data_IF_394893420224
#
_entry.id   IF_394893420224
#
_cell.length_a   1.000
_cell.length_b   1.000
_cell.length_c   1.000
_cell.angle_alpha   90.00
_cell.angle_beta   90.00
_cell.angle_gamma   90.00
#
_symmetry.space_group_name_H-M   'P 1'
#
loop_
_entity.id
_entity.type
_entity.pdbx_description
1 polymer ?
#
# COMPACT_ATOMS: atom_id res chain seq x y z
N UNK A 1 -29.02 17.93 -12.30
CA UNK A 1 -29.80 16.50 -11.69
C UNK A 1 -29.63 15.66 -12.28
N UNK A 2 -29.70 15.07 -13.70
CA UNK A 2 -29.25 13.92 -14.12
C UNK A 2 -27.99 13.37 -13.65
N UNK A 3 -26.81 14.29 -14.02
CA UNK A 3 -25.14 14.02 -13.49
C UNK A 3 -25.30 13.85 -12.07
N UNK A 4 -26.02 14.26 -11.44
CA UNK A 4 -26.15 14.14 -9.59
C UNK A 4 -26.73 13.16 -9.61
N UNK A 5 -27.54 12.58 -10.20
CA UNK A 5 -28.31 11.54 -9.46
C UNK A 5 -27.28 10.03 -10.37
N UNK A 6 -26.63 10.42 -11.51
CA UNK A 6 -25.48 9.60 -12.04
C UNK A 6 -24.22 9.39 -10.98
N UNK A 7 -24.15 10.30 -10.22
CA UNK A 7 -22.69 10.79 -9.28
C UNK A 7 -22.79 9.85 -8.11
N UNK A 8 -24.62 9.97 -8.11
CA UNK A 8 -25.01 9.28 -6.60
C UNK A 8 -24.94 7.84 -6.34
N UNK A 9 -25.34 7.49 -8.16
CA UNK A 9 -25.89 5.88 -7.97
C UNK A 9 -24.18 5.47 -8.27
N UNK A 10 -23.18 6.47 -8.85
CA UNK A 10 -21.19 5.66 -8.89
C UNK A 10 -21.05 5.82 -7.41
N UNK A 11 -21.77 6.72 -6.53
CA UNK A 11 -20.81 6.77 -5.60
C UNK A 11 -21.40 5.57 -4.55
N UNK A 12 -23.04 5.33 -4.69
CA UNK A 12 -23.45 4.07 -3.88
C UNK A 12 -22.56 2.84 -4.20
N UNK A 13 -22.21 2.37 -5.83
CA UNK A 13 -21.89 1.50 -5.93
C UNK A 13 -20.58 1.52 -5.36
N UNK A 14 -19.88 2.30 -5.19
CA UNK A 14 -18.29 2.41 -4.62
C UNK A 14 -18.16 2.20 -3.43
N UNK A 15 -19.19 3.20 -2.45
CA UNK A 15 -19.32 3.79 -1.23
C UNK A 15 -19.75 2.43 -0.42
N UNK A 16 -21.14 1.74 -0.89
CA UNK A 16 -21.92 0.54 -0.40
C UNK A 16 -21.07 -0.29 0.21
N UNK A 17 -20.24 -1.30 -1.07
CA UNK A 17 -19.33 -2.50 -0.87
C UNK A 17 -18.42 -2.34 0.17
N UNK A 18 -17.92 -0.90 0.25
CA UNK A 18 -16.59 -0.48 1.12
C UNK A 18 -17.33 -0.78 2.42
N UNK A 19 -18.47 -0.01 2.48
CA UNK A 19 -18.92 0.10 3.82
C UNK A 19 -19.45 -1.27 4.34
N UNK A 20 -19.87 -1.80 3.62
CA UNK A 20 -20.40 -3.65 3.76
C UNK A 20 -18.94 -4.45 4.29
N UNK A 21 -18.17 -4.28 3.41
CA UNK A 21 -16.57 -5.10 4.16
C UNK A 21 -16.64 -4.58 5.03
N UNK A 22 -16.63 -3.29 5.26
CA UNK A 22 -15.70 -2.39 6.79
C UNK A 22 -16.65 -2.79 7.77
N UNK A 23 -17.59 -3.30 7.78
CA UNK A 23 -18.85 -3.37 8.61
C UNK A 23 -18.48 -4.70 9.30
N UNK A 24 -17.96 -5.70 9.08
CA UNK A 24 -17.96 -7.18 8.82
C UNK A 24 -16.31 -7.29 9.63
N UNK A 25 -16.17 -7.46 10.58
CA UNK A 25 -14.58 -7.29 11.23
C UNK A 25 -13.62 -8.44 10.73
N UNK A 26 -14.35 -9.86 10.02
CA UNK A 26 -13.44 -11.01 9.45
C UNK A 26 -13.21 -10.88 7.95
N UNK A 27 -15.08 -9.92 7.35
CA UNK A 27 -14.18 -10.10 5.83
C UNK A 27 -13.71 -8.64 5.42
N UNK A 28 -13.78 -7.78 6.47
CA UNK A 28 -12.64 -6.62 5.92
C UNK A 28 -11.34 -7.06 6.45
N UNK A 29 -10.90 -7.51 7.62
CA UNK A 29 -9.61 -8.55 7.87
C UNK A 29 -8.72 -9.67 6.72
N UNK A 30 -9.71 -10.03 6.09
CA UNK A 30 -8.91 -11.26 4.96
C UNK A 30 -9.02 -10.22 3.45
N UNK A 31 -9.97 -9.55 3.37
CA UNK A 31 -9.64 -8.69 2.17
C UNK A 31 -8.53 -7.88 2.15
N UNK A 32 -8.13 -7.23 3.41
CA UNK A 32 -6.59 -6.14 3.33
C UNK A 32 -6.05 -7.26 3.96
N UNK A 33 -5.92 -8.44 4.02
CA UNK A 33 -4.58 -8.96 4.28
C UNK A 33 -4.11 -9.73 3.53
N UNK A 34 -5.27 -10.09 2.41
CA UNK A 34 -5.03 -10.56 0.78
C UNK A 34 -4.79 -9.65 -0.02
N UNK A 35 -4.78 -7.95 0.14
CA UNK A 35 -4.31 -6.72 -0.90
C UNK A 35 -2.75 -6.46 -0.53
N UNK A 36 -2.61 -6.87 0.98
CA UNK A 36 -1.16 -6.57 1.81
C UNK A 36 -0.49 -7.90 1.26
N UNK A 37 -0.86 -9.04 1.54
CA UNK A 37 -0.11 -10.45 0.89
C UNK A 37 0.30 -10.13 -0.57
N UNK A 38 -0.73 -9.75 -1.62
CA UNK A 38 -0.28 -9.58 -2.98
C UNK A 38 0.41 -8.33 -2.90
N UNK A 39 0.32 -6.92 -2.30
CA UNK A 39 1.37 -6.08 -2.66
C UNK A 39 2.56 -6.50 -2.27
N UNK A 40 3.15 -7.41 -1.10
CA UNK A 40 3.92 -7.59 -0.71
C UNK A 40 4.70 -8.78 -1.70
N UNK A 41 4.15 -9.88 -1.88
CA UNK A 41 4.23 -10.58 -3.18
C UNK A 41 5.24 -10.10 -4.38
N UNK A 42 4.07 -9.48 -5.17
CA UNK A 42 4.60 -7.99 -5.77
C UNK A 42 5.67 -7.62 -5.64
N UNK A 43 6.39 -6.77 -4.92
CA UNK A 43 7.10 -6.35 -4.27
C UNK A 43 8.64 -7.01 -3.98
N UNK A 44 8.30 -8.50 -3.71
CA UNK A 44 9.28 -8.97 -3.63
C UNK A 44 9.78 -9.69 -4.93
N UNK A 45 8.92 -10.46 -5.49
CA UNK A 45 9.01 -11.16 -7.14
C UNK A 45 9.46 -10.01 -8.11
N UNK A 46 9.33 -8.71 -7.82
CA UNK A 46 9.49 -7.77 -8.83
C UNK A 46 10.38 -7.69 -9.41
N UNK A 47 12.03 -8.00 -8.72
CA UNK A 47 13.16 -7.87 -9.02
C UNK A 47 13.69 -8.97 -10.05
N UNK A 48 12.40 -10.09 -9.78
CA UNK A 48 12.75 -11.89 -10.44
C UNK A 48 11.84 -11.92 -10.93
N UNK A 49 11.13 -11.04 -11.78
CA UNK A 49 10.12 -10.97 -12.88
C UNK A 49 10.63 -10.24 -14.22
N UNK A 50 11.30 -11.36 -15.22
CA UNK A 50 11.73 -10.20 -16.11
C UNK A 50 10.28 -9.74 -16.80
N UNK A 51 10.62 -7.90 -17.09
CA UNK A 51 9.33 -7.07 -17.52
C UNK A 51 8.98 -7.34 -18.33
N UNK A 52 7.91 -8.35 -17.98
CA UNK A 52 6.63 -8.93 -19.13
C UNK A 52 5.51 -7.81 -19.60
N UNK A 53 5.40 -6.49 -19.01
CA UNK A 53 4.90 -5.53 -19.00
C UNK A 53 5.46 -5.23 -20.20
N UNK A 54 5.52 -5.34 -21.56
CA UNK A 54 5.61 -4.20 -22.59
C UNK A 54 5.14 -3.20 -22.00
N UNK A 55 5.87 -2.08 -21.49
CA UNK A 55 5.39 -0.48 -21.45
C UNK A 55 4.39 -0.34 -22.63
N UNK A 56 2.77 -0.21 -22.15
CA UNK A 56 2.22 -0.06 -23.14
C UNK A 56 2.36 1.77 -23.61
N UNK A 57 2.86 1.85 -24.96
CA UNK A 57 3.64 2.95 -25.11
C UNK A 57 2.16 3.72 -25.22
N UNK A 58 1.18 3.42 -25.87
CA UNK A 58 -0.15 3.97 -26.20
C UNK A 58 -0.39 4.90 -24.44
N UNK A 59 -0.54 3.80 -23.69
CA UNK A 59 -0.89 4.33 -22.39
C UNK A 59 -0.18 5.15 -21.13
N UNK A 60 1.06 5.25 -21.96
CA UNK A 60 1.90 6.21 -21.61
C UNK A 60 2.15 7.40 -21.88
N UNK A 61 1.65 7.79 -23.50
CA UNK A 61 1.40 8.61 -24.09
C UNK A 61 0.12 9.47 -23.82
N UNK A 62 -0.47 9.01 -23.59
CA UNK A 62 -1.82 9.30 -23.03
C UNK A 62 -1.77 9.91 -21.79
N UNK A 63 -1.28 9.36 -20.76
CA UNK A 63 -0.86 10.07 -19.64
C UNK A 63 -0.31 11.00 -19.56
N UNK A 64 1.06 11.13 -20.49
CA UNK A 64 1.38 12.78 -20.70
C UNK A 64 0.54 13.94 -21.82
N UNK A 65 -0.29 13.53 -22.52
CA UNK A 65 -1.16 14.25 -22.97
C UNK A 65 -2.27 15.02 -22.23
N UNK A 66 -2.62 13.90 -20.92
CA UNK A 66 -3.43 14.10 -19.69
C UNK A 66 -2.62 15.13 -18.85
N UNK A 67 -1.03 15.35 -18.26
CA UNK A 67 -0.41 15.92 -17.88
C UNK A 67 -0.36 17.24 -18.45
N UNK A 68 -0.22 17.30 -19.72
CA UNK A 68 -0.15 18.44 -20.64
C UNK A 68 -1.15 19.33 -20.66
N UNK A 69 -2.40 18.33 -20.67
CA UNK A 69 -4.01 19.61 -20.57
C UNK A 69 -4.55 19.64 -19.30
N UNK A 70 -3.91 19.23 -18.02
CA UNK A 70 -4.82 19.19 -16.40
C UNK A 70 -3.17 20.09 -15.80
N UNK A 71 -3.62 21.19 -15.21
CA UNK A 71 -1.79 21.75 -14.65
C UNK A 71 -2.16 20.94 -13.06
N UNK A 72 -2.21 20.19 -12.58
CA UNK A 72 -2.66 18.83 -11.94
C UNK A 72 -1.09 17.69 -11.68
N UNK A 73 -0.38 18.33 -10.34
CA UNK A 73 0.76 17.31 -10.32
C UNK A 73 0.40 16.31 -9.95
N UNK A 74 0.68 15.44 -11.20
CA UNK A 74 0.68 14.06 -10.66
C UNK A 74 1.66 12.93 -9.79
N UNK A 75 2.79 13.61 -9.96
CA UNK A 75 3.91 13.56 -8.76
C UNK A 75 3.23 13.72 -7.53
N UNK A 76 2.47 14.97 -6.88
CA UNK A 76 1.98 14.91 -6.04
C UNK A 76 1.17 13.82 -5.47
N UNK A 77 0.25 13.57 -6.79
CA UNK A 77 -0.83 12.46 -5.99
C UNK A 77 -0.20 11.36 -6.18
N UNK A 78 0.66 10.71 -6.95
CA UNK A 78 1.69 9.33 -6.47
C UNK A 78 1.78 9.48 -5.38
N UNK A 79 2.54 10.83 -4.64
CA UNK A 79 3.13 10.26 -3.45
C UNK A 79 2.02 10.16 -2.51
N UNK A 80 0.75 11.26 -2.95
CA UNK A 80 -0.39 10.76 -1.78
C UNK A 80 -0.66 9.23 -1.75
N UNK A 81 -0.91 8.84 -2.90
CA UNK A 81 -1.16 7.25 -3.32
C UNK A 81 -0.70 6.01 -2.24
N UNK A 82 0.56 6.72 -2.66
CA UNK A 82 1.94 5.79 -1.82
C UNK A 82 1.67 5.98 -0.32
N UNK A 83 1.22 7.20 0.30
CA UNK A 83 1.58 7.52 1.62
C UNK A 83 0.24 6.87 2.14
N UNK A 84 -0.70 7.03 1.57
CA UNK A 84 -2.10 6.46 2.17
C UNK A 84 -2.27 5.23 2.19
N UNK A 85 -1.46 3.97 1.02
CA UNK A 85 -0.94 3.24 1.25
C UNK A 85 -0.09 2.73 2.05
N UNK A 86 0.72 2.92 2.25
CA UNK A 86 1.53 3.34 4.02
C UNK A 86 0.97 3.46 5.13
N UNK A 87 -0.35 4.04 5.15
CA UNK A 87 -1.20 4.24 6.31
C UNK A 87 -1.90 3.21 6.47
N UNK A 88 -2.50 2.63 5.22
CA UNK A 88 -3.46 0.99 5.15
C UNK A 88 -2.52 -0.04 5.86
N UNK A 89 -1.04 0.15 5.80
CA UNK A 89 -0.37 -1.27 6.31
C UNK A 89 -0.02 -1.36 7.57
N UNK A 90 -0.16 0.28 7.92
CA UNK A 90 0.33 0.84 9.53
C UNK A 90 -0.98 0.00 10.37
N UNK A 91 -2.42 0.72 9.64
CA UNK A 91 -3.82 0.17 10.29
C UNK A 91 -4.24 -1.35 10.65
N UNK A 92 -3.63 -2.19 9.40
CA UNK A 92 -3.84 -3.36 9.26
C UNK A 92 -2.72 -4.01 10.13
N UNK A 93 -1.46 -3.89 10.24
CA UNK A 93 -0.68 -4.01 11.51
C UNK A 93 -1.07 -3.97 13.10
N UNK A 94 -1.69 -2.88 12.90
CA UNK A 94 -1.90 -2.83 14.69
C UNK A 94 -2.81 -3.34 15.00
N UNK A 95 -4.04 -3.72 13.90
CA UNK A 95 -5.45 -4.37 14.08
C UNK A 95 -4.97 -5.64 14.48
N UNK A 96 -4.11 -6.29 13.71
CA UNK A 96 -2.98 -7.87 13.53
C UNK A 96 -2.87 -7.95 15.01
N UNK A 97 -1.86 -6.83 16.42
CA UNK A 97 -1.36 -7.46 16.91
C UNK A 97 -2.46 -8.11 18.12
N UNK A 98 -3.95 -7.63 17.89
CA UNK A 98 -4.77 -7.74 18.68
C UNK A 98 -5.16 -9.33 18.79
N UNK A 99 -4.62 -9.81 17.51
CA UNK A 99 -5.37 -11.46 16.99
C UNK A 99 -3.68 -12.42 16.96
N UNK A 100 -2.79 -11.64 17.50
CA UNK A 100 -1.13 -12.46 17.53
C UNK A 100 -1.41 -13.06 18.71
N UNK A 101 -1.25 -14.18 19.51
CA UNK A 101 -1.10 -15.02 20.24
C UNK A 101 0.58 -14.86 20.89
N UNK A 102 1.78 -15.09 19.58
CA UNK A 102 3.01 -15.30 20.23
C UNK A 102 3.67 -13.75 20.59
N UNK A 103 4.17 -13.87 21.51
CA UNK A 103 5.09 -12.00 21.58
C UNK A 103 6.36 -12.42 20.58
N UNK A 104 6.73 -13.16 20.20
CA UNK A 104 7.93 -12.96 18.77
C UNK A 104 7.16 -12.31 17.37
N UNK A 105 5.94 -12.35 16.89
CA UNK A 105 5.18 -12.00 16.16
C UNK A 105 4.78 -10.29 16.31
N UNK A 106 4.52 -10.18 17.75
CA UNK A 106 4.10 -8.74 18.32
C UNK A 106 5.28 -7.78 18.30
N UNK A 107 6.65 -8.41 18.04
CA UNK A 107 7.88 -7.38 18.23
C UNK A 107 7.99 -7.06 16.73
N UNK A 108 7.41 -8.64 16.08
CA UNK A 108 8.09 -8.08 14.44
C UNK A 108 7.29 -7.19 13.91
N UNK A 109 5.80 -7.25 14.09
CA UNK A 109 4.84 -6.39 13.89
C UNK A 109 5.12 -5.08 14.06
N UNK A 110 5.64 -4.62 15.52
CA UNK A 110 5.71 -3.45 16.06
C UNK A 110 7.20 -2.88 14.72
N UNK A 111 7.71 -3.55 14.59
CA UNK A 111 8.99 -3.00 13.75
C UNK A 111 8.54 -2.83 12.61
N UNK A 112 7.86 -3.63 11.78
CA UNK A 112 6.82 -3.41 10.68
C UNK A 112 6.11 -1.78 10.85
N UNK A 113 5.33 -1.70 11.68
CA UNK A 113 4.99 -0.41 12.02
C UNK A 113 5.53 0.87 11.97
N UNK A 114 6.91 0.40 12.47
CA UNK A 114 8.33 2.00 12.87
C UNK A 114 8.30 2.09 11.51
N UNK A 115 8.91 0.87 10.93
CA UNK A 115 9.48 0.52 9.11
C UNK A 115 8.72 1.60 8.45
N UNK A 116 6.97 1.40 8.51
CA UNK A 116 6.19 1.87 7.73
C UNK A 116 5.97 3.87 8.12
N UNK A 117 6.17 3.71 9.27
CA UNK A 117 5.58 4.79 9.91
C UNK A 117 6.86 6.03 9.23
N UNK A 118 7.93 5.81 9.19
CA UNK A 118 9.25 6.10 8.61
C UNK A 118 9.55 6.80 7.01
N UNK A 119 8.52 5.38 6.80
CA UNK A 119 8.34 5.95 5.01
C UNK A 119 7.11 6.56 5.02
N UNK A 120 6.20 7.10 6.01
CA UNK A 120 5.31 7.97 5.69
C UNK A 120 5.99 9.84 5.94
N UNK A 121 6.72 9.30 7.12
CA UNK A 121 7.55 11.23 6.87
C UNK A 121 8.23 11.27 6.06
N UNK A 122 9.22 10.05 5.69
CA UNK A 122 10.03 10.51 4.51
C UNK A 122 9.29 10.86 3.59
N UNK A 123 8.29 10.09 3.10
CA UNK A 123 7.41 11.06 1.78
C UNK A 123 6.77 12.56 2.01
N UNK A 124 6.43 12.25 3.09
CA UNK A 124 5.77 13.98 3.49
C UNK A 124 6.92 14.71 3.45
N UNK A 125 8.29 14.85 4.07
CA UNK A 125 9.08 15.55 3.96
C UNK A 125 9.56 15.29 2.75
N UNK A 126 9.67 14.76 1.69
CA UNK A 126 9.86 14.38 0.28
C UNK A 126 8.70 15.81 -0.56
N UNK A 127 7.47 15.99 -0.22
CA UNK A 127 6.78 16.69 -0.74
C UNK A 127 6.90 18.03 -0.20
N UNK A 128 7.83 18.24 0.79
CA UNK A 128 7.86 19.63 1.54
C UNK A 128 9.32 20.21 0.75
N UNK A 129 10.48 19.47 0.77
CA UNK A 129 11.50 20.05 -0.07
C UNK A 129 11.13 19.63 -1.52
N UNK A 130 11.07 20.60 -1.84
CA UNK A 130 11.41 21.35 -3.74
C UNK A 130 12.58 20.47 -3.94
N UNK A 131 12.93 19.01 -4.51
CA UNK A 131 13.90 18.84 -5.47
C UNK A 131 15.63 19.13 -4.43
N UNK A 132 16.69 18.87 -4.30
CA UNK A 132 17.66 18.70 -3.90
C UNK A 132 18.43 17.69 -3.39
N UNK A 133 19.13 16.87 -3.90
CA UNK A 133 19.93 16.22 -4.37
C UNK A 133 20.03 15.24 -3.01
N UNK A 134 19.85 13.60 -2.99
CA UNK A 134 20.12 12.79 -2.71
C UNK A 134 20.47 11.66 -3.23
N UNK A 135 21.03 11.49 -4.30
CA UNK A 135 21.61 10.47 -5.27
C UNK A 135 22.69 9.87 -4.69
N UNK A 136 22.63 8.49 -4.54
CA UNK A 136 23.35 7.41 -5.00
C UNK A 136 24.44 6.75 -3.76
N UNK A 137 23.72 6.95 -2.53
CA UNK A 137 24.74 5.82 -1.74
C UNK A 137 23.63 4.56 -0.94
N UNK A 138 22.42 4.77 -1.12
CA UNK A 138 21.13 4.16 0.03
C UNK A 138 20.35 3.37 -0.78
N UNK A 139 20.35 2.86 -2.51
CA UNK A 139 19.45 2.43 -2.70
C UNK A 139 19.55 0.54 -2.28
N UNK A 140 20.67 -0.05 -2.17
CA UNK A 140 20.83 -1.36 -2.03
C UNK A 140 20.30 -1.73 -0.92
N UNK A 141 20.65 -1.00 0.28
CA UNK A 141 20.24 -1.05 1.55
C UNK A 141 18.55 -0.50 1.58
N UNK A 142 18.48 0.55 1.34
CA UNK A 142 16.71 0.25 1.46
C UNK A 142 15.94 -0.48 0.76
N UNK A 143 16.39 -0.91 -0.42
CA UNK A 143 15.88 -1.84 -1.50
C UNK A 143 15.89 -3.28 -0.37
N UNK A 144 17.09 -3.66 -0.08
CA UNK A 144 16.88 -5.16 1.20
C UNK A 144 15.95 -4.88 2.30
N UNK A 145 16.28 -3.71 2.71
CA UNK A 145 15.50 -3.14 4.19
C UNK A 145 13.91 -3.55 3.77
N UNK A 146 13.62 -2.99 2.82
CA UNK A 146 12.51 -2.86 2.23
C UNK A 146 11.81 -4.57 1.53
N UNK A 147 12.51 -5.02 1.17
CA UNK A 147 12.58 -6.38 0.65
C UNK A 147 12.25 -7.48 2.00
N UNK A 148 13.23 -7.48 2.77
CA UNK A 148 13.12 -8.10 4.73
C UNK A 148 11.94 -7.37 5.11
N UNK A 149 11.32 -6.41 5.15
CA UNK A 149 10.03 -5.95 5.60
C UNK A 149 8.43 -6.57 4.95
N UNK A 150 8.58 -6.70 3.89
CA UNK A 150 7.92 -7.37 3.32
C UNK A 150 7.60 -8.63 3.03
N UNK A 151 9.12 -9.50 3.56
CA UNK A 151 8.71 -11.05 3.90
C UNK A 151 8.59 -11.21 5.04
N UNK A 152 8.96 -10.60 6.19
CA UNK A 152 8.47 -10.51 7.21
C UNK A 152 7.31 -10.00 7.75
N UNK A 153 6.43 -9.25 6.93
CA UNK A 153 5.22 -9.08 6.81
C UNK A 153 4.19 -10.31 6.46
N UNK A 154 4.55 -10.39 5.19
CA UNK A 154 4.36 -12.16 4.45
C UNK A 154 3.68 -12.93 5.57
N UNK A 155 4.69 -13.32 6.51
CA UNK A 155 5.17 -14.22 8.06
C UNK A 155 4.42 -13.57 8.83
N UNK A 156 4.01 -13.19 9.44
CA UNK A 156 2.91 -11.84 10.20
C UNK A 156 1.33 -12.36 10.09
N UNK A 157 1.07 -12.35 8.89
CA UNK A 157 -0.05 -12.02 8.10
C UNK A 157 -0.46 -13.54 7.91
N UNK A 158 0.14 -14.28 7.24
CA UNK A 158 0.16 -15.78 7.60
C UNK A 158 -0.38 -15.97 9.11
N UNK A 159 1.37 -16.24 10.03
CA UNK A 159 0.83 -16.48 10.91
C UNK A 159 -0.43 -16.41 11.78
N UNK A 160 -0.99 -14.40 11.24
CA UNK A 160 -1.92 -14.10 11.98
C UNK A 160 -3.54 -14.52 11.47
N UNK A 161 -3.60 -15.03 10.36
CA UNK A 161 -4.68 -15.54 9.44
C UNK A 161 -4.65 -16.91 9.81
N UNK A 162 -3.39 -17.63 10.10
CA UNK A 162 -3.65 -19.22 10.94
C UNK A 162 -4.50 -18.98 12.33
N UNK A 163 -3.96 -18.04 13.25
CA UNK A 163 -3.98 -18.18 14.41
C UNK A 163 -5.92 -17.72 14.73
N UNK A 164 -6.24 -16.61 14.06
CA UNK A 164 -7.74 -16.52 13.98
C UNK A 164 -8.85 -17.16 13.14
N UNK A 165 -8.21 -17.63 12.13
CA UNK A 165 -9.31 -18.54 11.19
C UNK A 165 -9.47 -20.08 11.69
N UNK A 166 -8.30 -20.33 11.63
CA UNK A 166 -7.80 -22.55 11.75
C UNK A 166 -7.91 -22.72 13.51
N UNK A 167 -7.15 -21.51 14.08
CA UNK A 167 -7.27 -22.27 15.92
C UNK A 167 -8.35 -21.59 16.38
#
# INVERSE_FOLDING_TARGET
>A
MQLESFLLLLVMIIIVPIIYIASDDTVFFIILSLIIAFSSIKNILGPFLPDFIEDDEETEDLIEELKDSISLDFNKIKLGLETVKAMIFILYFVYSCFFISKFIYKIATVFIIVYWIHYVLENIKKNKEDSSNSENQTSFLNTTIKTLVNVISLIVILTTNYNRFLR
#
